data_IF_291114595864
#
_entry.id   IF_291114595864
#
_cell.length_a   1.000
_cell.length_b   1.000
_cell.length_c   1.000
_cell.angle_alpha   90.00
_cell.angle_beta   90.00
_cell.angle_gamma   90.00
#
_symmetry.space_group_name_H-M   'P 1'
#
loop_
_entity.id
_entity.type
_entity.pdbx_description
1 polymer ?
#
# COMPACT_ATOMS: atom_id res chain seq x y z
N UNK A 1 54.38 -13.44 -25.94
CA UNK A 1 53.78 -12.93 -25.02
C UNK A 1 53.98 -13.62 -23.70
N UNK A 2 54.48 -12.59 -22.44
CA UNK A 2 54.08 -12.52 -21.10
C UNK A 2 53.37 -13.79 -20.40
N UNK A 3 53.63 -14.37 -19.36
CA UNK A 3 54.18 -14.67 -18.31
C UNK A 3 52.83 -14.18 -17.34
N UNK A 4 52.51 -15.50 -16.57
CA UNK A 4 52.63 -15.79 -15.14
C UNK A 4 52.58 -14.57 -13.73
N UNK A 5 51.98 -15.50 -12.91
CA UNK A 5 51.68 -15.73 -11.18
C UNK A 5 51.43 -14.38 -10.69
N UNK A 6 50.74 -14.94 -10.08
CA UNK A 6 49.61 -14.30 -9.16
C UNK A 6 50.44 -13.06 -7.96
N UNK A 7 49.19 -12.63 -6.74
CA UNK A 7 49.28 -12.19 -5.40
C UNK A 7 47.71 -11.56 -4.83
N UNK A 8 47.19 -12.15 -3.50
CA UNK A 8 46.71 -11.39 -2.93
C UNK A 8 46.10 -10.32 -2.98
N UNK A 9 45.17 -9.35 -2.68
CA UNK A 9 44.89 -8.00 -2.14
C UNK A 9 43.35 -8.24 -1.50
N UNK A 10 43.09 -7.97 0.08
CA UNK A 10 41.51 -7.88 0.52
C UNK A 10 41.04 -7.06 -0.12
N UNK A 11 39.40 -7.46 0.65
CA UNK A 11 38.81 -6.10 1.05
C UNK A 11 38.09 -4.79 -0.36
N UNK A 12 36.81 -5.39 -1.06
CA UNK A 12 36.12 -5.19 -0.94
C UNK A 12 34.27 -5.80 -1.72
N UNK A 13 33.88 -5.74 -0.22
CA UNK A 13 32.65 -6.52 -0.38
C UNK A 13 31.33 -5.54 -1.16
N UNK A 14 31.74 -6.04 -2.63
CA UNK A 14 30.71 -6.16 -3.93
C UNK A 14 29.71 -7.72 -3.60
N UNK A 15 28.92 -7.95 -2.85
CA UNK A 15 28.01 -9.01 -3.10
C UNK A 15 26.74 -8.62 -3.91
N UNK A 16 26.91 -9.19 -4.83
CA UNK A 16 25.37 -9.27 -5.81
C UNK A 16 24.35 -10.19 -4.85
N UNK A 17 22.71 -10.05 -4.61
CA UNK A 17 22.17 -10.13 -3.91
C UNK A 17 21.75 -9.41 -3.21
N UNK A 18 21.04 -7.53 -3.58
CA UNK A 18 20.00 -7.35 -2.27
C UNK A 18 19.20 -8.26 -2.08
N UNK A 19 19.26 -9.25 -1.07
CA UNK A 19 18.61 -8.52 0.07
C UNK A 19 16.97 -8.90 0.63
N UNK A 20 16.07 -9.62 0.89
CA UNK A 20 14.63 -9.49 1.17
C UNK A 20 14.65 -8.34 2.09
N UNK A 21 13.77 -7.85 2.30
CA UNK A 21 12.89 -7.04 2.92
C UNK A 21 13.01 -6.46 4.71
N UNK A 22 14.69 -7.40 5.15
CA UNK A 22 15.07 -6.98 6.62
C UNK A 22 14.14 -7.79 7.50
N UNK A 23 13.47 -8.55 7.10
CA UNK A 23 12.49 -9.35 8.24
C UNK A 23 11.36 -7.95 8.78
N UNK A 24 10.93 -6.90 7.87
CA UNK A 24 10.00 -5.83 8.69
C UNK A 24 8.62 -6.19 7.69
N UNK A 25 8.52 -7.37 7.05
CA UNK A 25 7.48 -7.36 6.11
C UNK A 25 6.41 -8.48 6.64
N UNK A 26 4.89 -8.33 7.09
CA UNK A 26 4.64 -8.75 7.66
C UNK A 26 3.43 -9.07 6.26
N UNK A 27 2.91 -10.53 5.96
CA UNK A 27 2.12 -11.37 4.54
C UNK A 27 0.94 -11.00 5.90
N UNK A 28 -0.11 -10.08 5.12
CA UNK A 28 -1.88 -9.49 5.27
C UNK A 28 -2.60 -10.12 5.29
N UNK A 29 -2.51 -10.19 3.54
CA UNK A 29 -3.29 -10.85 3.04
C UNK A 29 -2.55 -11.53 1.04
N UNK A 30 -3.63 -12.17 1.26
CA UNK A 30 -3.49 -13.11 0.05
C UNK A 30 -4.78 -13.03 -1.10
N UNK A 31 -4.77 -12.81 -2.14
CA UNK A 31 -5.58 -12.49 -3.30
C UNK A 31 -5.30 -13.37 -4.38
N UNK A 32 -6.56 -14.18 -4.86
CA UNK A 32 -6.53 -14.76 -6.03
C UNK A 32 -7.40 -14.42 -7.02
N UNK A 33 -7.63 -13.67 -8.09
CA UNK A 33 -8.28 -13.88 -9.33
C UNK A 33 -8.26 -14.95 -10.31
N UNK A 34 -9.44 -15.49 -10.84
CA UNK A 34 -9.76 -16.49 -11.72
C UNK A 34 -11.27 -16.41 -12.60
N UNK A 35 -11.08 -17.18 -14.01
CA UNK A 35 -12.02 -17.30 -14.41
C UNK A 35 -13.32 -17.91 -14.14
N UNK A 36 -14.32 -17.83 -14.00
CA UNK A 36 -15.79 -18.72 -14.00
C UNK A 36 -16.04 -19.53 -15.43
N UNK A 37 -16.24 -20.85 -15.16
CA UNK A 37 -16.21 -21.23 -16.14
C UNK A 37 -17.68 -21.37 -16.39
N UNK A 38 -18.16 -21.64 -17.68
CA UNK A 38 -19.49 -21.55 -18.44
C UNK A 38 -20.40 -22.87 -17.86
N UNK A 39 -20.62 -23.10 -16.57
CA UNK A 39 -20.94 -23.60 -16.03
C UNK A 39 -22.08 -23.61 -14.72
N UNK A 40 -23.07 -23.92 -14.83
CA UNK A 40 -24.18 -23.64 -13.59
C UNK A 40 -23.31 -23.58 -12.24
N UNK A 41 -23.59 -23.11 -11.20
CA UNK A 41 -23.04 -22.98 -9.70
C UNK A 41 -22.13 -23.97 -9.41
N UNK A 42 -20.52 -23.76 -9.41
CA UNK A 42 -20.18 -24.67 -8.85
C UNK A 42 -18.94 -24.47 -7.70
N UNK A 43 -18.47 -25.55 -6.72
CA UNK A 43 -17.71 -25.61 -6.26
C UNK A 43 -16.18 -25.36 -6.56
N UNK A 44 -15.28 -24.05 -6.20
CA UNK A 44 -14.07 -23.97 -6.05
C UNK A 44 -13.56 -24.17 -4.98
N UNK A 45 -11.96 -24.92 -5.30
CA UNK A 45 -11.04 -25.19 -4.05
C UNK A 45 -9.74 -24.85 -4.66
N UNK A 46 -9.34 -23.54 -3.60
CA UNK A 46 -7.79 -23.11 -3.98
C UNK A 46 -7.00 -23.88 -2.63
N UNK A 47 -5.94 -24.76 -2.76
CA UNK A 47 -4.97 -25.19 -1.31
C UNK A 47 -4.16 -24.58 -1.93
N UNK A 48 -3.49 -23.84 -0.40
CA UNK A 48 -2.29 -23.28 -0.18
C UNK A 48 -1.02 -24.58 0.42
N UNK A 49 -0.19 -25.27 -0.26
CA UNK A 49 0.75 -26.04 0.05
C UNK A 49 1.75 -25.65 0.57
N UNK A 50 2.39 -24.53 0.63
CA UNK A 50 3.64 -24.43 1.17
C UNK A 50 3.41 -22.62 1.23
N UNK A 51 3.79 -22.30 2.23
CA UNK A 51 4.62 -21.00 2.06
C UNK A 51 5.93 -20.98 2.97
N UNK A 52 6.56 -20.37 2.59
CA UNK A 52 7.83 -20.42 3.27
C UNK A 52 8.59 -18.70 2.56
N UNK A 53 9.56 -18.10 4.18
CA UNK A 53 10.23 -16.87 3.62
C UNK A 53 12.04 -17.04 3.64
N UNK A 54 12.58 -16.10 2.93
CA UNK A 54 13.55 -16.27 2.41
C UNK A 54 14.78 -15.14 3.30
N UNK A 55 15.26 -15.44 3.62
CA UNK A 55 16.06 -14.32 4.78
C UNK A 55 17.45 -13.76 3.57
N UNK A 56 18.07 -13.15 4.18
CA UNK A 56 18.80 -12.02 3.72
C UNK A 56 20.55 -12.90 3.35
N UNK A 57 20.31 -14.22 4.09
CA UNK A 57 21.38 -14.93 4.13
C UNK A 57 21.05 -15.55 2.70
N UNK A 58 19.99 -15.81 2.47
CA UNK A 58 19.62 -16.90 0.95
C UNK A 58 19.07 -18.06 1.75
N UNK A 59 18.84 -18.06 2.98
CA UNK A 59 18.06 -19.63 4.05
C UNK A 59 16.74 -19.43 3.71
N UNK A 60 16.20 -20.27 3.44
CA UNK A 60 14.86 -20.82 3.03
C UNK A 60 13.84 -21.35 4.73
N UNK A 61 13.12 -20.24 5.24
CA UNK A 61 12.38 -20.80 6.17
C UNK A 61 10.90 -21.80 5.54
N UNK A 62 10.52 -22.71 6.04
CA UNK A 62 8.99 -23.14 5.45
C UNK A 62 8.37 -23.03 6.80
N UNK A 63 7.07 -22.89 6.49
CA UNK A 63 6.21 -22.44 7.36
C UNK A 63 5.01 -23.44 7.11
N UNK A 64 3.92 -23.50 7.96
CA UNK A 64 3.29 -24.48 7.71
C UNK A 64 1.44 -23.71 7.40
N UNK A 65 1.11 -23.80 6.20
CA UNK A 65 0.09 -23.22 5.61
C UNK A 65 -1.01 -23.13 6.53
N UNK A 66 -1.74 -24.47 7.34
CA UNK A 66 -2.60 -24.71 8.33
C UNK A 66 -2.71 -24.23 9.13
N UNK A 67 -1.34 -23.72 9.56
CA UNK A 67 -1.27 -22.62 10.92
C UNK A 67 -0.78 -21.27 10.77
N UNK A 68 -0.16 -21.02 9.59
CA UNK A 68 -0.48 -19.61 9.32
C UNK A 68 -1.72 -19.02 8.86
N UNK A 69 -2.52 -19.88 8.17
CA UNK A 69 -3.77 -18.86 7.67
C UNK A 69 -5.54 -19.61 8.59
N UNK A 70 -4.96 -20.38 10.03
CA UNK A 70 -6.20 -20.86 10.76
C UNK A 70 -6.76 -19.87 10.72
N UNK A 71 -6.67 -18.65 11.60
CA UNK A 71 -7.29 -17.80 12.03
C UNK A 71 -7.53 -16.32 10.54
N UNK A 72 -7.67 -16.83 9.48
CA UNK A 72 -7.59 -15.74 8.64
C UNK A 72 -8.84 -15.90 8.30
N UNK A 73 -9.79 -14.51 7.71
CA UNK A 73 -11.05 -14.89 7.23
C UNK A 73 -11.00 -14.74 5.80
N UNK A 74 -11.81 -15.47 5.19
CA UNK A 74 -12.10 -15.79 3.77
C UNK A 74 -13.61 -15.26 2.94
N UNK A 75 -12.98 -14.29 1.91
CA UNK A 75 -14.24 -14.44 1.06
C UNK A 75 -14.19 -14.61 -0.49
N UNK A 76 -15.10 -14.38 -1.47
CA UNK A 76 -15.34 -14.30 -2.49
C UNK A 76 -15.80 -13.66 -3.03
N UNK A 77 -15.46 -12.21 -4.15
CA UNK A 77 -16.38 -11.41 -5.15
C UNK A 77 -16.27 -12.05 -6.76
N UNK A 78 -18.07 -11.82 -7.08
CA UNK A 78 -17.68 -12.36 -8.62
C UNK A 78 -18.36 -11.63 -9.30
N UNK A 79 -17.81 -10.81 -10.60
CA UNK A 79 -18.98 -10.24 -11.43
C UNK A 79 -19.85 -10.86 -11.61
N UNK A 80 -21.30 -10.04 -11.72
CA UNK A 80 -22.45 -10.15 -12.03
C UNK A 80 -22.80 -9.87 -13.65
N UNK A 81 -23.87 -10.34 -14.33
CA UNK A 81 -24.18 -10.52 -15.71
C UNK A 81 -24.69 -9.15 -16.07
N UNK A 82 -25.32 -8.33 -14.94
CA UNK A 82 -25.30 -6.68 -15.21
C UNK A 82 -24.04 -5.83 -14.98
N UNK A 83 -22.85 -6.58 -14.70
CA UNK A 83 -21.55 -5.28 -14.59
C UNK A 83 -20.73 -5.09 -13.11
N UNK A 84 -22.12 -5.78 -12.28
CA UNK A 84 -22.35 -5.69 -11.09
C UNK A 84 -21.07 -6.68 -9.93
N UNK A 85 -21.24 -6.58 -8.90
CA UNK A 85 -20.36 -7.70 -7.82
C UNK A 85 -21.48 -8.04 -7.19
N UNK A 86 -21.12 -9.18 -6.93
CA UNK A 86 -21.91 -10.18 -5.93
C UNK A 86 -20.41 -10.31 -5.11
N UNK A 87 -20.72 -10.32 -3.49
CA UNK A 87 -19.73 -11.01 -2.40
C UNK A 87 -20.43 -12.00 -1.96
N UNK A 88 -19.83 -13.30 -2.07
CA UNK A 88 -20.10 -14.57 -1.36
C UNK A 88 -19.21 -14.81 0.06
N UNK A 89 -19.33 -15.91 0.63
CA UNK A 89 -18.79 -16.62 1.80
C UNK A 89 -17.50 -17.51 1.25
N UNK A 90 -16.20 -17.89 1.82
CA UNK A 90 -15.47 -18.78 1.70
C UNK A 90 -14.71 -19.30 2.80
N UNK A 91 -15.19 -20.77 2.92
CA UNK A 91 -14.84 -21.74 3.70
C UNK A 91 -13.49 -22.27 3.79
N UNK A 92 -12.80 -22.02 4.99
CA UNK A 92 -10.96 -22.32 5.07
C UNK A 92 -11.29 -23.73 6.25
N UNK A 93 -10.09 -24.47 5.88
CA UNK A 93 -10.32 -25.80 6.45
C UNK A 93 -8.59 -25.95 6.38
N UNK A 94 -8.08 -26.61 7.24
CA UNK A 94 -6.76 -27.14 7.40
C UNK A 94 -7.04 -28.89 6.73
N UNK A 95 -5.92 -29.28 5.72
CA UNK A 95 -5.58 -30.60 5.45
C UNK A 95 -4.74 -31.52 5.94
N UNK A 96 -4.57 -32.44 6.12
CA UNK A 96 -3.79 -33.71 6.76
C UNK A 96 -2.63 -33.25 6.78
N UNK A 97 -1.78 -33.08 7.83
CA UNK A 97 -0.06 -33.29 7.45
C UNK A 97 0.38 -34.20 6.51
N UNK A 98 1.45 -33.41 5.46
CA UNK A 98 2.01 -34.55 5.08
C UNK A 98 3.42 -34.74 5.69
N UNK A 99 3.84 -35.98 4.95
CA UNK A 99 5.15 -36.87 5.59
C UNK A 99 6.69 -35.85 6.23
N UNK A 100 6.32 -34.41 5.38
CA UNK A 100 7.12 -33.44 6.10
C UNK A 100 6.86 -32.23 7.01
N UNK A 101 5.56 -32.76 8.14
CA UNK A 101 5.10 -32.11 8.76
C UNK A 101 4.37 -30.58 8.79
N UNK A 102 4.22 -30.07 7.67
CA UNK A 102 3.70 -29.21 7.20
C UNK A 102 1.81 -29.73 6.70
N UNK A 103 1.14 -28.94 7.10
CA UNK A 103 -0.39 -29.26 6.68
C UNK A 103 -0.89 -28.23 5.54
N UNK A 104 -1.21 -28.84 4.64
CA UNK A 104 -1.64 -27.55 3.59
C UNK A 104 -3.30 -27.15 4.02
N UNK A 105 -3.18 -25.69 3.44
CA UNK A 105 -4.76 -24.85 3.87
C UNK A 105 -5.54 -25.25 2.80
N UNK A 106 -6.92 -25.27 2.95
CA UNK A 106 -7.67 -25.02 1.55
C UNK A 106 -8.81 -24.55 1.99
N UNK A 107 -9.56 -23.61 0.67
CA UNK A 107 -10.32 -22.62 0.58
C UNK A 107 -11.53 -22.98 -0.29
N UNK A 108 -12.67 -23.15 0.37
CA UNK A 108 -13.47 -23.55 -0.71
C UNK A 108 -14.83 -22.75 -1.12
N UNK A 109 -15.19 -22.21 -2.26
CA UNK A 109 -15.93 -21.21 -2.27
C UNK A 109 -16.62 -21.95 -3.34
N UNK A 110 -18.12 -21.06 -3.39
CA UNK A 110 -19.35 -21.58 -4.32
C UNK A 110 -19.25 -20.08 -5.61
N UNK A 111 -19.15 -20.33 -7.02
CA UNK A 111 -19.35 -19.50 -8.29
C UNK A 111 -20.18 -19.81 -9.29
N UNK A 112 -21.06 -18.57 -9.26
CA UNK A 112 -21.91 -18.78 -10.12
C UNK A 112 -21.69 -18.44 -11.75
N UNK A 113 -21.44 -19.36 -12.35
CA UNK A 113 -21.29 -18.99 -14.36
C UNK A 113 -22.32 -19.14 -15.02
N UNK A 114 -22.46 -19.20 -16.18
CA UNK A 114 -23.80 -18.75 -17.12
C UNK A 114 -24.83 -20.07 -17.08
N UNK A 115 -25.95 -19.45 -17.15
CA UNK A 115 -27.20 -20.98 -16.91
C UNK A 115 -27.39 -21.34 -18.33
N UNK A 116 -27.69 -22.14 -19.00
CA UNK A 116 -28.21 -22.89 -20.17
C UNK A 116 -29.27 -21.74 -20.55
N UNK A 117 -30.71 -21.23 -19.76
CA UNK A 117 -31.42 -20.40 -20.49
C UNK A 117 -31.32 -18.77 -20.29
N UNK A 118 -29.75 -18.65 -19.81
CA UNK A 118 -29.46 -16.94 -19.66
C UNK A 118 -29.44 -16.78 -21.68
N UNK A 119 -30.60 -15.91 -22.17
CA UNK A 119 -30.84 -15.35 -23.03
C UNK A 119 -29.63 -14.22 -23.62
N UNK A 120 -29.08 -14.75 -24.87
CA UNK A 120 -27.73 -13.68 -24.82
C UNK A 120 -27.33 -12.80 -24.88
N UNK A 121 -28.24 -11.70 -24.31
CA UNK A 121 -29.07 -10.25 -24.40
C UNK A 121 -27.82 -9.34 -23.08
N UNK A 122 -27.05 -10.67 -21.75
CA UNK A 122 -26.54 -9.97 -20.72
C UNK A 122 -25.14 -11.20 -20.94
N UNK A 123 -24.04 -10.53 -20.66
CA UNK A 123 -23.04 -11.21 -20.49
C UNK A 123 -22.65 -11.80 -19.40
N UNK A 124 -22.41 -13.24 -18.92
CA UNK A 124 -22.16 -13.73 -17.98
C UNK A 124 -21.12 -13.19 -16.92
N UNK A 125 -21.06 -13.49 -16.21
CA UNK A 125 -19.99 -13.47 -14.91
C UNK A 125 -18.92 -14.50 -15.52
N UNK A 126 -17.69 -13.43 -15.44
CA UNK A 126 -16.44 -14.14 -16.14
C UNK A 126 -15.29 -14.48 -14.80
N UNK A 127 -15.49 -13.54 -14.23
CA UNK A 127 -14.34 -13.83 -13.30
C UNK A 127 -14.62 -13.50 -11.59
N UNK A 128 -13.60 -14.11 -10.83
CA UNK A 128 -13.85 -13.96 -9.16
C UNK A 128 -12.40 -13.89 -9.01
N UNK A 129 -12.60 -12.89 -7.36
CA UNK A 129 -11.52 -12.96 -6.22
C UNK A 129 -11.43 -13.22 -5.06
N UNK A 130 -10.98 -14.53 -5.03
CA UNK A 130 -10.79 -15.00 -3.70
C UNK A 130 -10.03 -13.97 -2.93
N UNK A 131 -10.00 -13.47 -1.60
CA UNK A 131 -9.27 -12.40 -0.94
C UNK A 131 -9.41 -13.34 0.69
N UNK A 132 -8.49 -13.74 0.96
CA UNK A 132 -7.77 -14.10 2.27
C UNK A 132 -7.37 -12.93 3.05
N UNK A 133 -7.47 -12.96 4.49
CA UNK A 133 -6.81 -11.43 5.11
C UNK A 133 -6.66 -12.24 6.53
N UNK A 134 -4.98 -11.91 6.84
CA UNK A 134 -5.06 -12.07 8.71
C UNK A 134 -5.47 -11.32 9.39
N UNK A 135 -5.83 -11.85 10.64
CA UNK A 135 -6.84 -10.94 11.71
C UNK A 135 -6.17 -9.75 11.75
N UNK A 136 -7.30 -8.19 11.24
CA UNK A 136 -6.64 -7.08 11.71
C UNK A 136 -6.81 -6.54 13.30
N UNK A 137 -6.36 -5.92 14.14
CA UNK A 137 -6.77 -5.00 15.07
C UNK A 137 -8.30 -3.79 14.57
N UNK A 138 -9.04 -4.41 15.46
CA UNK A 138 -10.02 -3.74 15.38
C UNK A 138 -10.28 -2.21 14.58
N UNK A 139 -10.58 -1.99 13.80
CA UNK A 139 -10.41 -0.59 13.37
C UNK A 139 -11.08 0.61 13.92
N UNK A 140 -9.98 1.38 14.49
CA UNK A 140 -9.99 2.26 15.42
C UNK A 140 -11.66 3.27 15.39
N UNK A 141 -12.17 3.65 16.21
CA UNK A 141 -13.22 4.49 16.57
C UNK A 141 -13.69 5.68 15.51
N UNK A 142 -12.22 6.47 15.71
CA UNK A 142 -12.19 7.40 15.59
C UNK A 142 -10.61 7.74 15.20
N UNK A 143 -10.99 9.13 13.99
CA UNK A 143 -9.64 9.52 12.79
C UNK A 143 -8.99 10.53 13.96
N UNK A 144 -7.79 10.55 15.33
CA UNK A 144 -7.27 11.51 15.43
C UNK A 144 -6.74 12.56 14.04
N UNK A 145 -6.46 13.75 14.33
CA UNK A 145 -6.14 14.79 13.85
C UNK A 145 -4.96 15.69 14.37
N UNK A 146 -4.48 16.43 13.36
CA UNK A 146 -3.81 17.66 13.76
C UNK A 146 -3.21 18.74 12.88
N UNK A 147 -4.27 19.90 13.45
CA UNK A 147 -4.66 20.81 12.55
C UNK A 147 -3.59 22.11 13.04
N UNK A 148 -3.37 23.04 11.82
CA UNK A 148 -3.25 24.49 12.17
C UNK A 148 -3.94 25.34 12.64
N UNK A 149 -3.57 26.04 13.50
CA UNK A 149 -4.24 27.55 13.82
C UNK A 149 -5.18 28.39 12.51
N UNK A 150 -4.49 28.23 11.65
CA UNK A 150 -5.60 29.05 10.18
C UNK A 150 -6.73 27.87 10.08
N UNK A 151 -5.98 26.79 9.79
CA UNK A 151 -7.48 25.60 9.25
C UNK A 151 -8.40 26.02 10.28
N UNK A 152 -7.98 25.78 11.81
CA UNK A 152 -9.55 26.27 12.88
C UNK A 152 -9.72 27.12 12.54
N UNK A 153 -9.30 28.29 12.14
CA UNK A 153 -9.73 29.60 12.24
C UNK A 153 -10.69 29.63 10.95
N UNK A 154 -10.28 28.86 10.16
CA UNK A 154 -10.84 28.91 8.43
C UNK A 154 -12.53 28.08 8.75
N UNK A 155 -12.44 27.26 9.21
CA UNK A 155 -13.84 26.18 9.67
C UNK A 155 -14.62 26.78 10.46
N UNK A 156 -13.80 27.33 11.55
CA UNK A 156 -14.64 27.89 12.85
C UNK A 156 -14.65 26.58 13.81
N UNK A 157 -14.37 25.41 13.91
CA UNK A 157 -13.85 24.29 14.33
C UNK A 157 -13.28 24.96 15.51
N UNK A 158 -13.10 23.98 16.84
CA UNK A 158 -12.43 24.17 17.97
C UNK A 158 -11.65 22.74 18.54
N UNK A 159 -10.72 22.81 19.33
CA UNK A 159 -9.57 21.09 19.35
C UNK A 159 -11.12 20.64 19.86
N UNK A 160 -11.22 19.27 19.57
CA UNK A 160 -11.87 18.43 19.87
C UNK A 160 -13.31 18.14 19.39
N UNK A 161 -13.25 18.71 18.25
CA UNK A 161 -14.73 19.02 17.17
C UNK A 161 -14.12 18.13 16.22
N UNK A 162 -15.30 17.56 15.81
CA UNK A 162 -14.95 16.40 14.47
C UNK A 162 -15.23 17.41 12.87
N UNK A 163 -14.49 17.52 11.98
CA UNK A 163 -14.37 18.35 10.91
C UNK A 163 -14.20 17.29 9.83
N UNK A 164 -15.05 17.03 8.66
CA UNK A 164 -15.17 16.37 7.46
C UNK A 164 -13.99 17.06 6.49
N UNK A 165 -12.92 16.17 5.99
CA UNK A 165 -12.05 16.35 5.27
C UNK A 165 -12.37 15.36 4.55
N UNK A 166 -11.61 15.85 3.19
CA UNK A 166 -11.97 15.14 1.96
C UNK A 166 -10.37 14.87 1.54
N UNK A 167 -10.15 13.85 1.50
CA UNK A 167 -8.88 12.87 1.06
C UNK A 167 -8.75 11.73 0.14
N UNK A 168 -8.26 12.20 -1.08
CA UNK A 168 -8.52 11.37 -2.67
C UNK A 168 -9.92 11.30 -2.72
N UNK A 169 -10.48 12.02 -2.45
CA UNK A 169 -12.31 12.26 -2.88
C UNK A 169 -13.03 11.45 -1.98
N UNK A 170 -12.66 10.51 -0.92
CA UNK A 170 -13.27 10.48 0.41
C UNK A 170 -13.18 11.42 1.50
N UNK A 171 -14.35 11.53 1.72
CA UNK A 171 -14.96 12.52 2.82
C UNK A 171 -14.68 11.59 4.41
N UNK A 172 -13.67 12.34 5.35
CA UNK A 172 -13.35 11.45 6.43
C UNK A 172 -13.65 12.33 7.87
N UNK A 173 -14.42 12.02 8.80
CA UNK A 173 -14.68 12.42 9.91
C UNK A 173 -13.11 12.43 10.69
N UNK A 174 -12.66 13.66 10.74
CA UNK A 174 -11.29 13.73 11.66
C UNK A 174 -11.77 14.07 13.07
N UNK A 175 -11.01 14.20 14.03
CA UNK A 175 -11.43 14.87 15.33
C UNK A 175 -10.02 15.16 15.66
N UNK A 176 -9.99 17.04 15.87
CA UNK A 176 -9.06 18.01 15.97
C UNK A 176 -8.74 17.62 17.59
N UNK A 177 -7.15 16.39 17.72
CA UNK A 177 -7.06 16.38 18.82
C UNK A 177 -5.79 17.45 19.66
N UNK A 178 -5.21 18.08 18.52
CA UNK A 178 -4.10 18.96 18.40
C UNK A 178 -3.48 20.06 17.33
N UNK A 179 -3.69 21.40 17.81
CA UNK A 179 -3.69 22.41 17.24
C UNK A 179 -2.45 22.92 17.19
N UNK A 180 -1.66 22.82 16.01
CA UNK A 180 0.41 23.63 15.95
C UNK A 180 -0.37 24.95 15.27
N UNK A 181 0.60 25.50 15.88
CA UNK A 181 0.65 27.11 14.44
C UNK A 181 0.97 26.64 12.68
N UNK A 182 2.33 25.47 12.40
CA UNK A 182 2.42 25.17 11.30
C UNK A 182 2.59 23.77 11.24
N UNK A 183 2.31 23.40 10.15
CA UNK A 183 2.86 21.94 9.54
C UNK A 183 3.48 22.10 8.16
N UNK A 184 4.74 20.88 7.55
CA UNK A 184 5.15 21.01 6.41
C UNK A 184 4.32 20.84 5.23
N UNK A 185 3.71 21.48 4.75
CA UNK A 185 2.81 21.11 3.48
C UNK A 185 3.78 21.22 2.31
N UNK A 186 3.54 20.57 1.02
CA UNK A 186 4.03 20.71 0.09
C UNK A 186 2.82 20.94 -0.76
N UNK A 187 1.58 21.83 -0.61
CA UNK A 187 0.77 22.45 -1.94
C UNK A 187 1.10 23.13 -2.25
N UNK A 188 0.78 24.13 -3.57
CA UNK A 188 1.48 25.69 -4.36
C UNK A 188 1.28 26.49 -3.77
N UNK A 189 0.78 26.48 -2.24
CA UNK A 189 0.80 27.87 -0.80
C UNK A 189 1.52 27.40 0.10
N UNK A 190 2.06 26.40 -0.14
CA UNK A 190 3.59 25.95 1.18
C UNK A 190 4.32 27.41 0.75
N UNK A 191 4.45 27.77 2.18
CA UNK A 191 5.46 28.57 2.20
C UNK A 191 7.08 27.51 1.86
N UNK A 192 7.57 28.14 0.57
CA UNK A 192 8.98 27.32 0.72
C UNK A 192 10.06 27.88 1.83
N UNK A 193 10.66 27.32 2.61
CA UNK A 193 11.56 27.72 3.56
C UNK A 193 12.15 29.09 3.16
N UNK A 194 12.63 29.15 2.21
CA UNK A 194 13.49 30.13 1.58
C UNK A 194 12.54 31.35 0.43
N UNK A 195 11.18 30.65 0.46
CA UNK A 195 10.53 31.98 -0.61
C UNK A 195 9.92 33.16 0.27
N UNK A 196 10.11 34.34 0.16
CA UNK A 196 9.22 35.11 1.11
C UNK A 196 7.69 35.20 0.74
N UNK A 197 7.19 36.06 1.48
CA UNK A 197 5.58 35.61 1.49
C UNK A 197 5.37 36.31 -0.07
N UNK A 198 4.46 35.42 -1.49
CA UNK A 198 4.19 35.56 -2.28
C UNK A 198 2.94 36.41 -2.66
N UNK A 199 2.59 38.26 -2.66
CA UNK A 199 1.63 38.26 -2.25
C UNK A 199 0.38 38.52 -3.17
N UNK A 200 0.56 37.45 -4.21
CA UNK A 200 -0.71 36.70 -5.11
C UNK A 200 -1.02 35.79 -5.16
N UNK A 201 -0.94 35.26 -3.76
CA UNK A 201 -1.54 33.52 -3.76
C UNK A 201 -2.79 33.49 -2.66
N UNK A 202 -3.80 33.53 -2.65
CA UNK A 202 -4.93 32.94 -1.80
C UNK A 202 -4.44 32.57 -0.29
N UNK A 203 -4.40 33.44 0.94
CA UNK A 203 -3.73 32.80 1.99
C UNK A 203 -4.67 31.30 1.78
N UNK A 204 -3.58 30.52 2.61
CA UNK A 204 -3.95 29.12 2.95
C UNK A 204 -5.13 29.05 3.52
N UNK A 205 -5.73 28.16 3.77
CA UNK A 205 -6.63 27.94 4.94
C UNK A 205 -6.09 26.68 5.48
N UNK A 206 -5.14 26.48 5.99
CA UNK A 206 -4.27 26.04 6.48
C UNK A 206 -3.86 24.26 6.11
N UNK A 207 -3.58 23.89 7.26
CA UNK A 207 -3.30 22.78 7.00
C UNK A 207 -3.88 21.52 8.30
N UNK A 208 -4.24 19.80 7.65
CA UNK A 208 -4.50 19.22 8.75
C UNK A 208 -3.25 17.77 8.85
N UNK A 209 -3.39 17.12 9.11
CA UNK A 209 -2.42 16.11 9.41
C UNK A 209 -3.21 14.89 10.14
N UNK A 210 -3.24 13.95 9.14
CA UNK A 210 -3.88 12.72 9.70
C UNK A 210 -2.49 11.67 9.81
N UNK A 211 -3.07 10.51 10.16
CA UNK A 211 -2.06 8.85 10.13
C UNK A 211 -2.62 7.78 9.22
N UNK A 212 -2.39 7.84 7.84
CA UNK A 212 -2.39 7.46 7.01
C UNK A 212 -2.84 5.56 6.87
N UNK A 213 -1.99 5.13 7.88
CA UNK A 213 -2.61 3.84 8.19
C UNK A 213 -3.59 3.50 9.20
N UNK A 214 -3.69 4.75 9.74
CA UNK A 214 -4.82 4.93 10.62
C UNK A 214 -6.35 4.84 9.86
N UNK A 215 -6.16 5.73 8.81
CA UNK A 215 -6.94 6.34 7.91
C UNK A 215 -7.27 4.96 6.90
N UNK A 216 -6.65 4.18 6.60
CA UNK A 216 -6.62 2.94 5.55
C UNK A 216 -7.38 1.69 6.58
N UNK A 217 -7.01 1.63 8.12
CA UNK A 217 -7.16 0.77 8.82
C UNK A 217 -9.34 1.23 9.54
N UNK A 218 -9.38 2.33 9.80
CA UNK A 218 -10.76 3.15 9.47
C UNK A 218 -11.41 2.82 8.11
N UNK A 219 -10.84 2.94 7.31
CA UNK A 219 -11.92 2.79 5.69
C UNK A 219 -12.15 1.48 5.86
N UNK A 220 -11.17 0.49 5.96
CA UNK A 220 -11.11 -1.23 5.83
C UNK A 220 -12.67 -1.29 7.39
N UNK A 221 -12.86 -0.75 8.03
CA UNK A 221 -13.89 -1.25 9.05
C UNK A 221 -15.54 -0.60 8.91
N UNK A 222 -15.63 0.18 7.50
CA UNK A 222 -16.56 0.75 7.26
C UNK A 222 -17.67 -0.56 6.54
N UNK A 223 -17.33 -1.52 6.18
CA UNK A 223 -17.85 -2.61 5.61
C UNK A 223 -18.17 -2.16 3.91
N UNK A 224 -17.75 -1.26 3.60
CA UNK A 224 -18.26 -1.08 2.26
C UNK A 224 -17.24 -1.59 1.29
N UNK A 225 -16.14 -2.39 1.37
CA UNK A 225 -15.20 -3.09 0.63
C UNK A 225 -14.56 -1.58 -0.42
N UNK A 226 -12.99 -1.50 -0.15
CA UNK A 226 -12.05 -1.27 -0.78
C UNK A 226 -11.56 0.32 -1.17
N UNK A 227 -12.30 1.12 -0.43
CA UNK A 227 -11.50 2.41 -0.61
C UNK A 227 -10.41 2.45 0.42
N UNK A 228 -9.19 2.80 -0.01
CA UNK A 228 -7.71 2.68 0.73
C UNK A 228 -7.18 3.94 -0.12
N UNK A 229 -6.84 4.65 0.61
CA UNK A 229 -5.57 6.31 0.26
C UNK A 229 -4.43 5.76 0.18
N UNK A 230 -3.73 5.49 -1.25
CA UNK A 230 -2.61 5.58 -1.23
C UNK A 230 -1.56 6.52 -0.57
N UNK A 231 -0.13 5.77 -0.40
CA UNK A 231 1.01 7.19 0.15
C UNK A 231 1.09 7.68 -1.50
N UNK A 232 0.95 8.81 -2.16
CA UNK A 232 1.09 9.67 -3.37
C UNK A 232 2.73 10.31 -3.53
N UNK A 233 3.19 10.05 -1.99
CA UNK A 233 4.96 10.68 -2.08
C UNK A 233 5.43 10.19 -1.37
N UNK A 234 6.77 9.82 -1.12
CA UNK A 234 7.97 9.13 -0.28
C UNK A 234 9.19 10.07 -0.20
N UNK A 235 9.12 10.26 1.35
CA UNK A 235 10.49 11.15 1.61
C UNK A 235 11.36 10.69 2.11
N UNK A 236 12.38 10.66 1.80
CA UNK A 236 13.67 9.75 1.85
C UNK A 236 14.95 10.43 2.60
N UNK A 237 15.15 10.60 3.70
CA UNK A 237 16.53 11.49 4.40
C UNK A 237 17.84 10.16 4.23
N UNK A 238 18.54 11.02 3.35
CA UNK A 238 19.69 9.71 3.31
C UNK A 238 21.19 10.22 4.14
N UNK A 239 21.76 8.86 4.48
CA UNK A 239 22.87 9.44 5.07
C UNK A 239 24.25 10.69 4.56
N UNK A 240 24.45 11.68 5.47
CA UNK A 240 25.38 12.57 5.24
C UNK A 240 26.18 12.23 3.88
N UNK A 241 26.05 13.33 2.56
CA UNK A 241 27.08 13.18 1.61
C UNK A 241 26.36 11.99 0.44
N UNK A 242 25.70 11.19 1.12
CA UNK A 242 24.80 10.05 0.16
C UNK A 242 23.83 10.05 -0.42
N UNK A 243 23.40 11.58 -1.00
CA UNK A 243 22.30 11.89 -1.49
C UNK A 243 22.43 11.94 -2.89
N UNK A 244 22.96 12.26 -4.22
CA UNK A 244 23.65 11.98 -5.05
C UNK A 244 23.16 10.48 -5.48
N UNK A 245 24.06 9.82 -4.60
CA UNK A 245 24.57 8.00 -5.13
C UNK A 245 22.87 7.61 -4.92
N UNK A 246 22.04 7.78 -3.79
CA UNK A 246 20.58 6.90 -3.45
C UNK A 246 19.94 7.73 -4.23
N UNK A 247 19.70 9.46 -4.70
CA UNK A 247 19.19 9.71 -6.15
C UNK A 247 19.42 8.94 -7.48
N UNK A 248 20.38 8.41 -7.47
CA UNK A 248 21.18 7.85 -8.88
C UNK A 248 20.51 6.84 -9.06
N UNK A 249 20.30 5.71 -7.82
CA UNK A 249 20.37 4.01 -7.76
C UNK A 249 18.76 3.91 -7.70
N UNK A 250 17.95 5.11 -7.13
CA UNK A 250 16.22 4.99 -7.73
C UNK A 250 15.99 5.57 -8.75
N UNK A 251 16.55 6.40 -9.62
CA UNK A 251 16.61 6.79 -11.06
C UNK A 251 16.86 5.89 -12.16
N UNK A 252 17.70 4.83 -11.14
CA UNK A 252 17.82 3.63 -12.44
C UNK A 252 17.29 2.87 -12.02
N UNK A 253 16.33 2.78 -11.02
CA UNK A 253 15.26 0.82 -11.07
C UNK A 253 14.05 1.31 -12.42
N UNK A 254 14.22 -0.02 -13.30
CA UNK A 254 13.11 -0.15 -14.49
C UNK A 254 11.68 0.13 -14.32
N UNK A 255 11.33 0.43 -13.45
CA UNK A 255 9.85 0.31 -12.47
C UNK A 255 9.60 2.25 -12.17
N UNK A 256 10.62 2.81 -12.15
CA UNK A 256 10.39 4.28 -11.80
C UNK A 256 10.52 5.39 -12.67
N UNK A 257 9.96 5.94 -13.34
CA UNK A 257 10.34 7.73 -13.89
C UNK A 257 11.00 8.50 -12.69
N UNK A 258 12.72 8.76 -13.74
CA UNK A 258 13.16 9.35 -13.07
C UNK A 258 13.11 10.86 -12.33
N UNK A 259 11.71 11.30 -13.58
CA UNK A 259 11.19 12.45 -13.65
C UNK A 259 10.71 12.78 -11.98
N UNK A 260 10.31 11.34 -11.66
CA UNK A 260 9.52 11.43 -9.97
C UNK A 260 10.69 11.83 -9.04
N UNK A 261 12.05 11.20 -9.09
CA UNK A 261 12.74 11.34 -8.34
C UNK A 261 13.26 12.80 -7.96
N UNK A 262 12.78 13.56 -6.61
CA UNK A 262 13.23 15.31 -6.36
C UNK A 262 14.42 15.33 -5.65
N UNK A 263 15.07 16.20 -5.69
CA UNK A 263 16.13 16.38 -4.79
C UNK A 263 16.16 17.70 -4.81
N UNK A 264 16.22 17.78 -3.45
CA UNK A 264 15.75 19.65 -2.77
C UNK A 264 16.99 20.48 -3.10
N UNK A 265 18.52 19.83 -2.82
CA UNK A 265 19.37 20.64 -3.42
C UNK A 265 19.35 21.02 -4.74
N UNK A 266 19.47 20.02 -5.89
CA UNK A 266 19.33 19.96 -7.29
C UNK A 266 18.35 21.09 -7.36
N UNK A 267 16.87 21.26 -6.72
CA UNK A 267 15.84 21.92 -7.52
C UNK A 267 16.21 23.37 -6.64
N UNK A 268 17.08 23.65 -5.74
CA UNK A 268 17.19 25.08 -5.08
C UNK A 268 18.72 25.61 -6.01
N UNK A 269 19.37 24.70 -6.54
CA UNK A 269 20.47 24.87 -8.10
C UNK A 269 19.57 25.36 -8.91
N UNK A 270 18.64 24.70 -9.68
CA UNK A 270 17.72 25.16 -10.36
C UNK A 270 17.11 26.67 -10.60
N UNK A 271 16.46 26.76 -9.55
CA UNK A 271 15.84 27.81 -8.98
C UNK A 271 16.80 29.14 -9.26
N UNK A 272 18.12 28.63 -8.24
CA UNK A 272 18.92 29.87 -8.09
C UNK A 272 19.83 30.11 -9.78
N UNK A 273 19.82 29.17 -10.22
CA UNK A 273 20.24 29.50 -11.55
C UNK A 273 19.46 29.90 -12.87
N UNK A 274 17.94 30.27 -12.89
CA UNK A 274 17.09 30.91 -13.65
C UNK A 274 17.40 32.61 -13.62
N UNK A 275 17.46 32.23 -14.39
CA UNK A 275 17.50 34.39 -14.74
C UNK A 275 16.63 35.20 -14.51
N UNK A 276 15.38 34.50 -14.48
CA UNK A 276 13.80 35.06 -14.54
C UNK A 276 13.18 34.73 -13.49
N UNK A 277 13.83 33.89 -12.01
CA UNK A 277 13.01 33.77 -10.72
C UNK A 277 13.82 34.53 -9.53
N UNK A 278 13.32 35.48 -9.87
CA UNK A 278 12.88 36.05 -8.58
C UNK A 278 12.04 37.76 -8.44
#
# INVERSE_FOLDING_TARGET
GTSGDGASGDGASGGVGARGSGGLLTLTGLELDGLIAEEPHHIRTVRVERLATTGADGGTRTHSPAKVLADWSSGVEQTESDGGRKSGTAGGDPGPAGTGGTAPYAVSFGVDGTHDDDDDSYPAPKEYTLRMAAPAPKPPARLPAVATRAFMTATGAGPGDTVEVTVDGLRLPVVVDRVVDELPTTGPAAPAASAGPSVTAPADGGAVLVDLVTVNRYLAGSGDGTPTVPATEWWLTTAPGRTAEVAAALRARPDADPAQVLVRDEMAAELLGDPLGA
#
